data_IF_886900787417
#
_entry.id   IF_886900787417
#
_cell.length_a   1.000
_cell.length_b   1.000
_cell.length_c   1.000
_cell.angle_alpha   90.00
_cell.angle_beta   90.00
_cell.angle_gamma   90.00
#
_symmetry.space_group_name_H-M   'P 1'
#
loop_
_entity.id
_entity.type
_entity.pdbx_description
1 polymer ?
#
# COMPACT_ATOMS: atom_id res chain seq x y z
N UNK A 1 -73.02 -56.47 -40.70
CA UNK A 1 -72.03 -57.29 -39.96
C UNK A 1 -71.03 -57.84 -39.94
N UNK A 2 -70.18 -56.74 -38.85
CA UNK A 2 -68.57 -56.95 -38.33
C UNK A 2 -67.88 -57.53 -40.43
N UNK A 3 -66.78 -56.80 -40.13
CA UNK A 3 -65.53 -56.89 -40.38
C UNK A 3 -64.37 -56.66 -39.67
N UNK A 4 -63.45 -57.60 -39.29
CA UNK A 4 -62.52 -57.27 -38.46
C UNK A 4 -61.13 -57.05 -39.04
N UNK A 5 -60.51 -55.93 -38.35
CA UNK A 5 -58.92 -55.46 -38.74
C UNK A 5 -58.01 -56.10 -38.19
N UNK A 6 -56.76 -56.31 -39.52
CA UNK A 6 -55.44 -56.54 -38.48
C UNK A 6 -54.45 -55.86 -39.68
N UNK A 7 -53.85 -55.12 -38.78
CA UNK A 7 -52.23 -54.07 -39.09
C UNK A 7 -51.40 -54.69 -38.45
N UNK A 8 -50.64 -54.71 -38.99
CA UNK A 8 -49.18 -54.99 -39.28
C UNK A 8 -48.27 -54.35 -38.16
N UNK A 9 -47.34 -54.36 -37.64
CA UNK A 9 -46.04 -54.78 -37.27
C UNK A 9 -44.77 -53.57 -37.20
N UNK A 10 -44.90 -52.74 -36.90
CA UNK A 10 -43.78 -51.46 -37.48
C UNK A 10 -42.40 -51.84 -36.43
N UNK A 11 -41.41 -51.98 -36.75
CA UNK A 11 -40.05 -51.99 -36.47
C UNK A 11 -39.43 -51.36 -35.37
N UNK A 12 -38.86 -51.03 -33.81
CA UNK A 12 -38.20 -49.94 -33.67
C UNK A 12 -37.21 -50.64 -33.58
N UNK A 13 -36.22 -49.09 -33.97
CA UNK A 13 -34.45 -49.37 -34.24
C UNK A 13 -34.21 -48.44 -33.37
N UNK A 14 -33.51 -49.27 -32.48
CA UNK A 14 -33.00 -49.13 -31.43
C UNK A 14 -31.70 -48.09 -31.56
N UNK A 15 -32.06 -46.75 -31.14
CA UNK A 15 -30.72 -45.60 -30.79
C UNK A 15 -29.79 -45.65 -29.96
N UNK A 16 -28.93 -46.42 -30.25
CA UNK A 16 -27.90 -46.81 -29.14
C UNK A 16 -27.06 -44.94 -28.49
N UNK A 17 -27.84 -44.91 -27.49
CA UNK A 17 -27.17 -43.82 -26.28
C UNK A 17 -25.81 -43.91 -26.23
N UNK A 18 -24.95 -43.21 -26.89
CA UNK A 18 -23.67 -42.79 -26.26
C UNK A 18 -23.60 -42.06 -25.35
N UNK A 19 -23.04 -43.26 -24.03
CA UNK A 19 -22.88 -42.14 -22.95
C UNK A 19 -21.44 -41.13 -23.10
N UNK A 20 -21.97 -39.82 -22.95
CA UNK A 20 -21.15 -38.69 -22.83
C UNK A 20 -20.41 -39.01 -21.50
N UNK A 21 -19.18 -40.10 -21.23
CA UNK A 21 -18.44 -39.68 -20.01
C UNK A 21 -18.01 -38.03 -19.03
N UNK A 22 -18.42 -37.70 -18.41
CA UNK A 22 -17.78 -36.29 -17.73
C UNK A 22 -16.59 -36.22 -17.87
N UNK A 23 -16.46 -35.30 -18.69
CA UNK A 23 -14.77 -34.84 -18.94
C UNK A 23 -14.57 -33.88 -17.97
N UNK A 24 -13.54 -33.48 -17.24
CA UNK A 24 -12.83 -32.97 -16.72
C UNK A 24 -13.03 -31.64 -17.29
N UNK A 25 -13.75 -30.75 -16.04
CA UNK A 25 -13.54 -29.19 -16.66
C UNK A 25 -12.74 -28.20 -16.79
N UNK A 26 -12.38 -28.77 -18.37
CA UNK A 26 -11.02 -27.89 -18.87
C UNK A 26 -10.98 -27.00 -19.65
N UNK A 27 -10.99 -25.48 -18.80
CA UNK A 27 -11.12 -24.22 -19.32
C UNK A 27 -10.28 -24.29 -20.45
N UNK A 28 -10.97 -23.50 -21.54
CA UNK A 28 -10.47 -22.82 -23.19
C UNK A 28 -9.22 -22.73 -23.14
N UNK A 29 -7.97 -23.30 -23.78
CA UNK A 29 -6.59 -23.01 -23.65
C UNK A 29 -6.68 -21.47 -23.92
N UNK A 30 -5.81 -21.00 -23.26
CA UNK A 30 -5.75 -19.26 -23.88
C UNK A 30 -5.05 -18.83 -25.35
N UNK A 31 -4.37 -19.91 -25.47
CA UNK A 31 -3.79 -19.49 -27.12
C UNK A 31 -4.37 -20.96 -27.51
N UNK A 32 -4.74 -20.92 -28.79
CA UNK A 32 -5.02 -22.21 -29.64
C UNK A 32 -3.86 -22.72 -30.11
N UNK A 33 -3.40 -24.30 -29.95
CA UNK A 33 -2.43 -25.09 -30.11
C UNK A 33 -0.83 -24.39 -29.50
N UNK A 34 -0.95 -23.88 -27.90
CA UNK A 34 0.17 -23.40 -27.23
C UNK A 34 -0.57 -24.20 -25.59
N UNK A 35 0.72 -24.73 -25.17
CA UNK A 35 0.48 -24.83 -23.59
C UNK A 35 0.47 -23.45 -22.70
N UNK A 36 -0.40 -23.88 -21.78
CA UNK A 36 -0.60 -22.45 -20.92
C UNK A 36 0.62 -21.81 -20.81
N UNK A 37 1.43 -22.21 -20.43
CA UNK A 37 2.34 -21.85 -19.12
C UNK A 37 3.57 -20.88 -21.07
N UNK A 38 3.31 -21.39 -21.60
CA UNK A 38 3.85 -20.81 -22.99
C UNK A 38 3.37 -19.63 -23.04
N UNK A 39 1.52 -19.82 -23.07
CA UNK A 39 0.84 -18.57 -23.66
C UNK A 39 0.92 -17.35 -22.60
N UNK A 40 1.02 -17.99 -21.63
CA UNK A 40 1.05 -16.76 -20.19
C UNK A 40 2.74 -16.07 -20.27
N UNK A 41 3.67 -16.61 -21.10
CA UNK A 41 4.78 -15.89 -21.50
C UNK A 41 5.09 -15.14 -22.51
N UNK A 42 3.93 -15.30 -23.60
CA UNK A 42 3.32 -14.16 -25.07
C UNK A 42 2.43 -13.19 -23.76
N UNK A 43 1.32 -13.54 -23.33
CA UNK A 43 1.00 -12.88 -23.18
C UNK A 43 1.47 -11.56 -22.29
N UNK A 44 2.05 -12.23 -21.05
CA UNK A 44 2.92 -11.12 -20.49
C UNK A 44 3.89 -10.04 -21.23
N UNK A 45 3.95 -10.06 -22.32
CA UNK A 45 4.90 -9.07 -23.27
C UNK A 45 3.74 -8.03 -23.53
N UNK A 46 2.30 -8.51 -23.55
CA UNK A 46 1.46 -7.48 -24.58
C UNK A 46 1.38 -6.17 -23.50
N UNK A 47 0.74 -5.32 -23.67
CA UNK A 47 0.12 -4.08 -22.61
C UNK A 47 -0.76 -4.63 -21.74
N UNK A 48 -1.25 -4.56 -20.62
CA UNK A 48 -2.76 -5.08 -19.97
C UNK A 48 -3.62 -4.67 -20.15
N UNK A 49 -3.54 -3.47 -20.34
CA UNK A 49 -4.50 -2.84 -21.14
C UNK A 49 -5.41 -3.33 -22.53
N UNK A 50 -4.43 -3.85 -23.09
CA UNK A 50 -4.92 -4.73 -24.36
C UNK A 50 -5.25 -6.21 -24.21
N UNK A 51 -4.87 -6.94 -23.38
CA UNK A 51 -5.29 -8.20 -22.93
C UNK A 51 -6.58 -8.10 -22.06
N UNK A 52 -6.75 -6.88 -21.74
CA UNK A 52 -7.92 -6.78 -20.36
C UNK A 52 -9.27 -6.56 -21.50
N UNK A 53 -9.26 -6.12 -22.74
CA UNK A 53 -10.30 -5.79 -23.62
C UNK A 53 -10.38 -6.94 -24.70
N UNK A 54 -9.82 -8.11 -24.57
CA UNK A 54 -9.76 -9.48 -25.82
C UNK A 54 -11.11 -9.97 -25.86
N UNK A 55 -10.98 -10.92 -24.46
CA UNK A 55 -11.95 -11.54 -23.77
C UNK A 55 -11.88 -12.16 -22.58
N UNK A 56 -12.60 -12.83 -21.84
CA UNK A 56 -12.94 -13.11 -20.40
C UNK A 56 -12.22 -13.67 -19.90
N UNK A 57 -11.26 -15.21 -20.61
CA UNK A 57 -10.41 -15.80 -20.33
C UNK A 57 -9.06 -14.65 -19.90
N UNK A 58 -8.45 -14.09 -20.74
CA UNK A 58 -7.49 -13.12 -20.41
C UNK A 58 -7.68 -12.38 -19.82
N UNK A 59 -8.89 -11.75 -19.12
CA UNK A 59 -9.05 -11.00 -18.54
C UNK A 59 -9.13 -11.69 -16.92
N UNK A 60 -9.50 -13.09 -16.91
CA UNK A 60 -9.67 -13.77 -15.65
C UNK A 60 -7.98 -14.03 -15.57
N UNK A 61 -6.96 -14.34 -16.31
CA UNK A 61 -5.52 -14.34 -16.22
C UNK A 61 -5.27 -13.43 -15.61
N UNK A 62 -5.43 -12.02 -16.52
CA UNK A 62 -5.00 -10.64 -15.54
C UNK A 62 -4.66 -10.44 -14.70
N UNK A 63 -5.64 -11.47 -13.74
CA UNK A 63 -6.33 -11.04 -11.97
C UNK A 63 -5.36 -12.70 -11.78
N UNK A 64 -5.25 -13.87 -12.10
CA UNK A 64 -4.37 -15.17 -11.38
C UNK A 64 -2.96 -14.62 -10.83
N UNK A 65 -3.01 -15.30 -9.91
CA UNK A 65 -1.39 -15.41 -8.96
C UNK A 65 -0.41 -15.79 -10.15
N UNK A 66 -0.47 -16.90 -11.15
CA UNK A 66 -0.02 -17.27 -12.34
C UNK A 66 0.56 -16.02 -13.19
N UNK A 67 -0.40 -14.77 -13.18
CA UNK A 67 0.47 -14.01 -14.16
C UNK A 67 1.05 -13.42 -13.42
N UNK A 68 2.29 -12.53 -14.06
CA UNK A 68 2.85 -11.58 -13.51
C UNK A 68 2.38 -10.36 -13.14
N UNK A 69 1.90 -9.83 -11.83
CA UNK A 69 0.54 -8.80 -10.94
C UNK A 69 1.71 -7.53 -11.84
N UNK A 70 0.97 -6.26 -12.13
CA UNK A 70 1.14 -5.45 -12.81
C UNK A 70 0.75 -4.70 -11.26
N UNK A 71 1.23 -3.41 -10.86
CA UNK A 71 1.02 -2.44 -10.09
C UNK A 71 -0.34 -1.91 -9.70
N UNK A 72 -0.64 -1.69 -8.77
CA UNK A 72 -1.80 -1.16 -8.35
C UNK A 72 -1.50 -0.12 -7.01
N UNK A 73 -2.45 0.58 -7.02
CA UNK A 73 -2.63 1.80 -6.25
C UNK A 73 -3.36 1.40 -5.09
N UNK A 74 -2.69 1.50 -3.58
CA UNK A 74 -3.36 1.26 -2.07
C UNK A 74 -3.80 2.76 -1.44
N UNK A 75 -4.58 2.76 -0.71
CA UNK A 75 -5.01 3.57 0.01
C UNK A 75 -5.30 3.02 1.17
N UNK A 76 -4.96 3.92 2.61
CA UNK A 76 -5.11 3.95 3.58
C UNK A 76 -6.85 5.22 3.89
N UNK A 77 -8.08 4.55 3.89
CA UNK A 77 -8.34 5.72 4.16
C UNK A 77 -9.75 5.74 5.75
N UNK A 78 -9.85 6.92 5.52
CA UNK A 78 -10.79 7.09 6.85
C UNK A 78 -12.07 8.08 6.29
N UNK A 79 -13.44 8.19 7.07
CA UNK A 79 -14.38 8.74 6.39
C UNK A 79 -14.11 10.62 6.70
N UNK A 80 -14.69 11.28 5.72
CA UNK A 80 -14.97 12.75 5.43
C UNK A 80 -15.28 13.26 6.51
N UNK A 81 -14.72 14.15 7.22
CA UNK A 81 -15.11 14.83 8.28
C UNK A 81 -16.27 15.89 7.04
N UNK A 82 -17.33 16.33 7.74
CA UNK A 82 -18.71 17.01 7.31
C UNK A 82 -17.84 18.67 7.05
N UNK A 83 -18.34 19.59 6.21
CA UNK A 83 -17.61 20.58 5.98
C UNK A 83 -17.46 21.82 7.15
N UNK A 84 -18.06 21.53 7.83
CA UNK A 84 -17.84 22.03 9.42
C UNK A 84 -16.53 21.55 10.12
N UNK A 85 -15.93 20.31 9.59
CA UNK A 85 -14.93 19.77 10.04
C UNK A 85 -15.68 18.64 11.63
N UNK A 86 -16.53 18.59 11.42
CA UNK A 86 -17.20 17.64 12.61
C UNK A 86 -16.98 16.21 11.30
N UNK A 87 -17.23 15.23 12.29
CA UNK A 87 -17.24 13.61 11.68
C UNK A 87 -19.09 13.37 12.06
N UNK A 88 -19.12 12.52 11.12
CA UNK A 88 -20.64 11.44 10.96
C UNK A 88 -20.48 11.29 12.03
N UNK A 89 -21.49 11.40 13.07
CA UNK A 89 -21.45 10.76 14.47
C UNK A 89 -22.27 9.51 14.57
N UNK A 90 -21.34 8.40 15.37
CA UNK A 90 -22.17 7.45 15.43
C UNK A 90 -23.96 7.67 15.64
N UNK A 91 -24.60 6.91 16.19
CA UNK A 91 -26.00 6.72 16.83
C UNK A 91 -26.26 6.96 18.08
N UNK A 92 -27.03 8.20 18.20
CA UNK A 92 -27.45 8.29 20.04
C UNK A 92 -26.88 7.41 21.05
N UNK A 93 -27.04 6.06 20.70
CA UNK A 93 -26.52 5.00 21.85
C UNK A 93 -25.07 4.82 22.33
N UNK A 94 -24.37 5.47 21.49
CA UNK A 94 -23.01 4.86 21.35
C UNK A 94 -21.80 5.77 21.41
N UNK A 95 -22.41 6.58 22.83
CA UNK A 95 -21.47 7.82 23.75
C UNK A 95 -20.33 7.40 23.99
N UNK A 96 -18.97 7.10 23.24
CA UNK A 96 -17.53 7.16 24.19
C UNK A 96 -16.57 7.02 22.68
N UNK A 97 -16.36 6.25 21.55
CA UNK A 97 -15.40 6.19 20.59
C UNK A 97 -15.07 7.55 19.68
N UNK A 98 -14.07 8.15 19.61
CA UNK A 98 -13.14 8.83 19.63
C UNK A 98 -12.65 8.51 18.41
N UNK A 99 -12.83 7.02 17.79
CA UNK A 99 -11.65 6.51 17.22
C UNK A 99 -12.27 6.70 15.37
N UNK A 100 -11.75 7.06 14.38
CA UNK A 100 -12.13 6.92 13.08
C UNK A 100 -11.78 5.03 12.51
N UNK A 101 -12.71 4.67 12.00
CA UNK A 101 -12.92 3.54 11.32
C UNK A 101 -11.97 3.65 10.17
N UNK A 102 -10.86 2.89 9.77
CA UNK A 102 -10.00 2.94 9.18
C UNK A 102 -10.67 1.67 7.70
N UNK A 103 -10.40 2.00 6.65
CA UNK A 103 -10.72 1.27 5.27
C UNK A 103 -9.46 1.04 4.29
N UNK A 104 -9.48 -0.06 3.55
CA UNK A 104 -8.12 0.14 2.90
C UNK A 104 -8.71 -0.72 1.56
N UNK A 105 -8.33 0.31 0.66
CA UNK A 105 -8.77 -0.33 -1.00
C UNK A 105 -7.77 -0.09 -1.70
N UNK A 106 -7.47 -0.57 -2.80
CA UNK A 106 -6.85 -0.93 -4.24
C UNK A 106 -7.49 -0.51 -5.06
N UNK A 107 -7.53 0.74 -5.79
CA UNK A 107 -7.23 1.16 -7.39
C UNK A 107 -6.97 -0.35 -8.16
N UNK A 108 -7.58 -0.52 -9.09
CA UNK A 108 -7.09 -1.27 -10.38
C UNK A 108 -7.47 -0.40 -11.30
N UNK A 109 -6.20 -0.52 -11.78
CA UNK A 109 -5.83 1.06 -12.76
C UNK A 109 -6.17 0.18 -14.10
N UNK A 110 -6.87 -1.28 -14.17
CA UNK A 110 -7.22 -1.28 -15.65
C UNK A 110 -8.81 -1.71 -15.97
N UNK A 111 -10.01 -1.62 -14.63
CA UNK A 111 -10.67 -1.60 -14.06
C UNK A 111 -11.25 0.09 -13.71
N UNK A 112 -10.31 0.66 -13.25
CA UNK A 112 -10.46 2.05 -13.02
C UNK A 112 -11.48 1.87 -12.02
N UNK A 113 -11.42 1.11 -10.97
CA UNK A 113 -12.52 0.59 -10.14
C UNK A 113 -11.77 0.48 -8.60
N UNK A 114 -12.09 0.99 -7.55
CA UNK A 114 -11.91 0.80 -5.99
C UNK A 114 -12.06 -0.74 -5.30
N UNK A 115 -11.48 -1.73 -5.22
CA UNK A 115 -11.64 -2.94 -4.99
C UNK A 115 -11.25 -2.61 -3.04
N UNK A 116 -12.48 -2.94 -2.14
CA UNK A 116 -11.99 -3.08 -0.19
C UNK A 116 -11.00 -3.86 -0.45
N UNK A 117 -10.24 -3.98 0.72
CA UNK A 117 -9.69 -5.10 1.20
C UNK A 117 -10.50 -5.43 1.92
N UNK A 118 -10.24 -7.17 2.34
CA UNK A 118 -10.60 -7.11 3.43
C UNK A 118 -10.26 -6.89 5.24
N UNK A 119 -10.92 -7.15 5.93
CA UNK A 119 -10.09 -6.20 7.29
C UNK A 119 -9.17 -7.68 8.04
N UNK A 120 -8.16 -7.28 8.53
CA UNK A 120 -7.09 -7.94 9.11
C UNK A 120 -7.60 -8.95 10.16
N UNK A 121 -9.11 -8.77 10.87
CA UNK A 121 -9.50 -9.58 11.39
C UNK A 121 -11.10 -9.70 11.18
N UNK A 122 -11.57 -10.42 11.32
CA UNK A 122 -12.93 -10.93 11.08
C UNK A 122 -13.56 -10.44 12.45
N UNK A 123 -14.42 -9.25 11.65
CA UNK A 123 -15.33 -8.73 12.91
C UNK A 123 -14.39 -8.10 14.11
N UNK A 124 -13.76 -6.87 13.52
CA UNK A 124 -12.97 -6.62 13.83
C UNK A 124 -12.70 -5.01 13.65
N UNK A 125 -13.34 -3.99 13.21
CA UNK A 125 -12.81 -2.98 12.35
C UNK A 125 -11.78 -2.97 12.76
N UNK A 126 -10.64 -1.90 12.11
CA UNK A 126 -9.38 -1.27 11.98
C UNK A 126 -9.76 0.10 12.42
N UNK A 127 -9.51 0.54 14.17
CA UNK A 127 -10.43 2.14 14.23
C UNK A 127 -9.19 2.68 15.07
N UNK A 128 -8.64 3.82 14.76
CA UNK A 128 -7.62 4.43 15.36
C UNK A 128 -7.74 5.65 15.27
N UNK A 129 -7.52 6.56 16.39
CA UNK A 129 -7.43 8.12 16.88
C UNK A 129 -6.58 9.07 16.12
N UNK A 130 -7.16 9.31 14.89
CA UNK A 130 -6.89 10.62 13.62
C UNK A 130 -6.92 11.64 14.25
N UNK A 131 -7.57 11.89 15.04
CA UNK A 131 -7.50 13.46 15.87
C UNK A 131 -7.97 13.71 16.92
N UNK A 132 -7.63 14.70 17.83
CA UNK A 132 -8.03 15.25 19.41
C UNK A 132 -8.70 15.79 19.55
N UNK A 133 -9.76 16.71 19.96
CA UNK A 133 -10.13 18.15 20.64
C UNK A 133 -8.94 18.77 21.36
N UNK A 134 -8.04 18.08 22.07
CA UNK A 134 -6.91 18.65 22.59
C UNK A 134 -5.68 18.97 21.53
N UNK A 135 -5.50 18.25 20.70
CA UNK A 135 -4.40 18.50 19.08
C UNK A 135 -5.06 18.97 18.16
N UNK A 136 -5.41 20.25 17.96
CA UNK A 136 -6.77 20.64 17.03
C UNK A 136 -5.99 20.93 15.79
N UNK A 137 -4.88 21.59 15.92
CA UNK A 137 -3.85 21.07 14.46
C UNK A 137 -3.25 20.55 14.33
N UNK A 138 -3.14 18.76 15.03
CA UNK A 138 -2.74 18.02 14.47
C UNK A 138 -3.70 16.63 13.95
N UNK A 139 -3.30 15.87 12.73
CA UNK A 139 -3.54 14.52 12.58
C UNK A 139 -2.43 13.70 13.01
N UNK A 140 -2.99 12.56 13.79
CA UNK A 140 -2.35 11.87 14.40
C UNK A 140 -1.81 10.68 13.04
N UNK A 141 -0.91 9.96 12.95
CA UNK A 141 -0.38 9.54 11.68
C UNK A 141 -0.97 7.76 12.05
N UNK A 142 -1.00 7.39 11.01
CA UNK A 142 -0.87 5.94 10.83
C UNK A 142 0.60 5.44 9.81
N UNK A 143 1.45 4.82 10.46
CA UNK A 143 2.64 4.61 10.18
C UNK A 143 2.43 3.22 8.92
N UNK A 144 2.82 3.44 8.48
CA UNK A 144 2.68 1.78 6.91
C UNK A 144 3.60 2.11 5.72
N UNK A 145 3.87 1.04 5.67
CA UNK A 145 5.40 0.68 4.58
C UNK A 145 4.69 -0.14 3.57
N UNK A 146 5.47 -0.20 2.53
CA UNK A 146 5.61 -1.31 1.29
C UNK A 146 6.52 -1.62 1.44
N UNK A 147 7.03 -3.19 1.51
CA UNK A 147 7.56 -3.58 1.29
C UNK A 147 8.09 -5.21 0.93
N UNK A 148 8.17 -5.48 0.01
CA UNK A 148 8.29 -6.47 -0.63
C UNK A 148 7.34 -7.58 -1.50
N UNK A 149 6.49 -6.12 -2.27
CA UNK A 149 5.10 -6.77 -2.61
C UNK A 149 4.22 -6.96 -1.44
N UNK A 150 4.09 -6.40 -0.18
CA UNK A 150 3.41 -6.21 0.63
C UNK A 150 3.03 -5.08 1.86
N UNK A 151 1.88 -4.67 2.14
CA UNK A 151 1.27 -3.51 2.85
C UNK A 151 1.81 -3.94 4.11
N UNK A 152 2.71 -3.09 4.86
CA UNK A 152 2.48 -2.84 6.47
C UNK A 152 1.86 -2.22 7.28
N UNK A 153 0.84 -2.12 8.26
CA UNK A 153 0.73 -1.43 9.13
C UNK A 153 1.92 -1.61 10.41
N UNK A 154 2.50 -0.35 10.27
CA UNK A 154 3.20 -0.36 11.69
C UNK A 154 2.85 0.35 13.11
N UNK A 155 2.49 1.21 13.21
CA UNK A 155 2.09 2.03 14.16
C UNK A 155 0.64 2.58 14.08
N UNK A 156 -0.33 3.05 15.30
CA UNK A 156 -1.24 4.14 15.54
C UNK A 156 -1.39 4.52 16.63
N UNK A 157 -2.73 5.26 17.20
CA UNK A 157 -3.01 5.78 18.28
C UNK A 157 -4.06 5.28 18.60
N UNK A 158 -4.45 4.75 19.65
CA UNK A 158 -5.66 4.69 20.18
C UNK A 158 -6.54 5.63 20.95
N UNK A 159 -7.60 5.80 21.51
CA UNK A 159 -8.70 6.90 22.10
C UNK A 159 -7.70 7.18 23.11
N UNK A 160 -7.30 6.44 23.93
CA UNK A 160 -6.17 6.80 25.22
C UNK A 160 -5.15 7.29 24.79
N UNK A 161 -4.69 7.82 23.89
CA UNK A 161 -3.10 8.26 23.48
C UNK A 161 -2.31 7.13 23.66
N UNK A 162 -2.59 5.47 23.89
CA UNK A 162 -1.82 4.48 23.64
C UNK A 162 -1.11 3.66 22.01
N UNK A 163 -0.12 3.26 21.46
CA UNK A 163 0.39 2.63 20.67
C UNK A 163 -0.92 1.50 20.76
N UNK A 164 -1.48 1.84 19.43
CA UNK A 164 -2.51 0.67 18.70
C UNK A 164 -2.19 -0.13 17.97
N UNK A 165 -0.31 -0.43 17.92
CA UNK A 165 -0.28 -1.50 17.03
C UNK A 165 0.70 -2.36 17.32
N UNK A 166 0.32 -2.73 18.49
CA UNK A 166 2.03 -4.05 19.36
C UNK A 166 2.77 -4.73 18.34
N UNK A 167 2.07 -5.89 16.95
CA UNK A 167 2.40 -6.35 16.37
C UNK A 167 1.73 -5.73 14.42
N UNK A 168 2.78 -5.90 14.15
CA UNK A 168 2.30 -5.04 12.58
C UNK A 168 2.00 -6.00 11.85
N UNK A 169 0.61 -5.57 11.16
CA UNK A 169 -0.35 -5.75 10.31
C UNK A 169 0.09 -6.52 8.99
N UNK A 170 0.32 -7.17 8.18
CA UNK A 170 1.06 -7.69 6.75
C UNK A 170 -0.08 -8.20 5.99
N UNK A 171 0.04 -7.39 4.76
CA UNK A 171 -1.41 -7.98 3.83
C UNK A 171 -0.42 -8.22 2.67
N UNK A 172 -1.07 -9.11 2.21
CA UNK A 172 -0.21 -9.92 1.02
C UNK A 172 -1.13 -9.73 -0.61
N UNK A 173 -0.73 -8.75 -0.73
CA UNK A 173 -2.21 -9.02 -2.63
C UNK A 173 -1.65 -10.04 -3.32
N UNK A 174 -0.97 -10.88 -2.89
CA UNK A 174 -0.54 -12.29 -4.08
C UNK A 174 -1.86 -13.33 -3.64
N UNK A 175 -1.98 -13.44 -2.04
CA UNK A 175 -3.27 -14.17 -1.68
C UNK A 175 -4.24 -13.71 -1.05
N UNK A 176 -4.34 -12.22 -0.82
CA UNK A 176 -5.39 -11.54 -0.22
C UNK A 176 -5.40 -11.63 1.24
N UNK A 177 -4.82 -12.32 1.82
CA UNK A 177 -4.96 -12.67 3.18
C UNK A 177 -3.64 -11.90 4.66
N UNK A 178 -4.15 -11.71 5.57
CA UNK A 178 -3.49 -10.99 6.28
C UNK A 178 -2.78 -11.59 7.08
N UNK A 179 -1.86 -11.07 8.02
CA UNK A 179 -0.88 -12.07 8.96
C UNK A 179 0.04 -11.07 10.27
N UNK A 180 -0.03 -11.56 10.97
CA UNK A 180 0.37 -10.46 12.21
C UNK A 180 2.09 -10.62 11.73
N UNK A 181 2.77 -9.49 12.01
CA UNK A 181 4.50 -9.59 12.43
C UNK A 181 4.80 -9.67 13.48
N UNK A 182 6.03 -9.73 14.11
CA UNK A 182 6.75 -10.03 15.57
C UNK A 182 6.46 -8.87 16.33
N UNK A 183 6.48 -8.81 17.28
CA UNK A 183 5.58 -7.80 18.04
C UNK A 183 6.87 -6.86 18.37
N UNK A 184 7.18 -5.43 18.47
CA UNK A 184 7.57 -4.89 18.64
C UNK A 184 8.13 -4.65 19.98
N UNK A 185 9.48 -4.63 20.45
CA UNK A 185 10.08 -4.78 20.99
C UNK A 185 9.63 -3.48 22.40
N UNK A 186 9.42 -2.68 22.08
CA UNK A 186 8.67 -1.37 22.54
C UNK A 186 7.45 -0.97 21.69
N UNK A 187 6.24 -1.63 21.31
CA UNK A 187 5.14 -0.69 21.21
C UNK A 187 4.92 1.01 21.17
N UNK A 188 4.67 1.28 19.61
CA UNK A 188 4.74 3.09 20.31
C UNK A 188 4.48 3.43 19.22
N UNK A 189 3.56 5.26 19.16
CA UNK A 189 3.18 5.74 18.05
C UNK A 189 4.04 6.90 17.61
N UNK A 190 4.10 7.58 16.97
CA UNK A 190 4.36 8.80 16.20
C UNK A 190 6.25 8.41 16.18
N UNK A 191 6.54 7.71 15.63
CA UNK A 191 7.55 7.06 15.22
C UNK A 191 7.97 7.00 13.97
N UNK A 192 9.12 7.38 13.31
CA UNK A 192 9.76 7.58 12.12
C UNK A 192 9.15 5.62 11.45
N UNK A 193 8.98 5.63 10.48
CA UNK A 193 8.72 4.15 9.95
C UNK A 193 8.90 4.66 8.00
N UNK A 194 9.94 3.46 7.99
CA UNK A 194 10.78 3.55 6.53
C UNK A 194 11.32 1.97 6.27
N UNK A 195 11.60 2.14 4.90
CA UNK A 195 11.99 0.28 4.25
C UNK A 195 13.24 1.22 3.09
N UNK A 196 14.11 -0.55 3.56
CA UNK A 196 15.28 0.22 2.43
C UNK A 196 16.22 -1.22 2.78
N UNK A 197 16.61 -1.72 1.64
CA UNK A 197 16.84 -3.15 1.20
C UNK A 197 15.99 -3.95 1.28
N UNK A 198 14.74 -3.98 1.41
CA UNK A 198 14.07 -5.09 1.56
C UNK A 198 13.66 -5.52 3.18
N UNK A 199 13.79 -4.49 3.63
CA UNK A 199 13.99 -4.60 5.40
C UNK A 199 13.27 -3.42 5.78
N UNK A 200 12.41 -3.97 7.07
CA UNK A 200 11.15 -2.60 7.64
C UNK A 200 12.42 -1.89 8.88
N UNK A 201 12.09 -0.75 8.94
CA UNK A 201 12.78 0.02 10.12
C UNK A 201 11.70 1.05 10.69
N UNK A 202 11.72 0.83 12.47
CA UNK A 202 11.12 1.73 13.12
C UNK A 202 11.80 2.38 13.75
N UNK A 203 11.84 3.70 13.54
CA UNK A 203 12.71 4.41 14.89
C UNK A 203 12.15 5.43 15.50
N UNK A 204 12.91 5.82 17.10
CA UNK A 204 12.02 7.00 17.75
C UNK A 204 10.58 6.67 17.81
N UNK A 205 9.77 7.61 18.25
CA UNK A 205 8.33 7.82 18.98
C UNK A 205 8.19 7.63 20.43
N UNK A 206 7.07 7.77 20.82
CA UNK A 206 6.82 7.00 21.93
C UNK A 206 6.15 6.04 22.04
N UNK A 207 6.48 4.79 23.08
CA UNK A 207 5.39 4.58 24.06
C UNK A 207 3.81 5.03 24.61
N UNK A 208 3.80 3.33 25.78
CA UNK A 208 2.38 4.05 26.49
C UNK A 208 2.81 5.46 27.42
N UNK A 209 4.15 5.22 27.67
CA UNK A 209 4.46 6.62 28.36
C UNK A 209 6.12 7.17 27.28
N UNK A 210 6.44 8.74 27.61
CA UNK A 210 7.28 8.81 27.38
C UNK A 210 8.70 7.73 28.07
N UNK A 211 10.03 7.70 26.92
CA UNK A 211 10.72 6.54 27.95
C UNK A 211 11.89 7.23 26.58
N UNK A 212 13.18 7.73 27.07
CA UNK A 212 14.46 8.10 26.20
C UNK A 212 14.93 6.78 25.23
N UNK A 213 14.96 6.00 25.47
CA UNK A 213 15.26 4.46 25.75
C UNK A 213 14.67 4.30 24.11
N UNK A 214 13.15 4.25 24.26
CA UNK A 214 12.27 4.67 23.00
C UNK A 214 12.59 5.58 21.95
N UNK A 215 12.63 6.69 22.45
CA UNK A 215 13.08 7.66 21.28
C UNK A 215 13.95 7.88 21.08
N UNK A 216 15.00 7.09 21.24
CA UNK A 216 16.58 7.35 20.32
C UNK A 216 16.98 5.65 19.95
N UNK A 217 15.96 4.29 20.09
CA UNK A 217 16.00 3.43 19.34
C UNK A 217 15.90 3.16 18.34
N UNK A 218 16.35 2.65 17.25
CA UNK A 218 16.00 2.24 15.84
C UNK A 218 15.88 0.49 16.28
N UNK A 219 14.96 -0.08 15.30
CA UNK A 219 14.54 -1.42 15.33
C UNK A 219 14.48 -2.17 13.77
N UNK A 220 15.20 -3.03 13.09
CA UNK A 220 15.08 -3.46 11.84
C UNK A 220 14.30 -4.79 11.98
N UNK A 221 13.60 -5.00 11.81
CA UNK A 221 12.97 -6.26 11.05
C UNK A 221 12.75 -6.84 9.32
N UNK A 222 13.28 -7.92 9.01
CA UNK A 222 13.60 -8.34 7.54
C UNK A 222 12.42 -9.60 7.54
N UNK A 223 11.68 -8.86 6.26
CA UNK A 223 10.23 -9.66 6.15
C UNK A 223 10.63 -10.82 4.93
N UNK A 224 10.61 -11.82 5.25
CA UNK A 224 10.78 -13.06 4.47
C UNK A 224 9.82 -13.49 3.81
N UNK A 225 9.67 -13.24 2.62
CA UNK A 225 8.73 -13.98 1.82
C UNK A 225 9.34 -15.66 1.86
N UNK A 226 8.22 -16.44 2.05
CA UNK A 226 8.55 -18.06 2.11
C UNK A 226 9.05 -19.01 1.09
N UNK A 227 9.79 -18.10 0.21
CA UNK A 227 10.19 -18.47 -0.76
C UNK A 227 11.78 -18.83 -0.90
N UNK A 228 12.20 -18.57 0.23
CA UNK A 228 14.44 -18.91 0.72
C UNK A 228 14.24 -19.96 1.22
N UNK A 229 14.49 -21.03 0.84
CA UNK A 229 14.51 -22.15 1.41
C UNK A 229 16.06 -22.29 2.18
N UNK A 230 16.84 -21.26 2.19
CA UNK A 230 18.12 -21.31 3.42
C UNK A 230 17.83 -20.37 4.23
N UNK A 231 17.68 -20.84 5.57
CA UNK A 231 18.57 -20.83 6.46
C UNK A 231 17.73 -20.96 7.78
N UNK A 232 18.85 -21.88 8.53
CA UNK A 232 18.29 -23.14 9.60
C UNK A 232 18.04 -22.31 11.08
N UNK A 233 17.62 -20.95 10.85
CA UNK A 233 17.25 -20.85 12.28
C UNK A 233 16.35 -19.65 12.02
N UNK A 234 14.71 -20.55 12.21
CA UNK A 234 13.66 -19.71 11.86
C UNK A 234 13.06 -18.74 13.44
N UNK A 235 13.99 -18.72 14.70
CA UNK A 235 13.53 -17.64 15.72
C UNK A 235 14.56 -15.97 15.82
N UNK A 236 15.57 -16.07 15.39
CA UNK A 236 16.07 -14.96 14.92
C UNK A 236 15.44 -13.93 13.83
N UNK A 237 14.57 -14.65 12.58
CA UNK A 237 13.99 -14.34 11.69
C UNK A 237 12.46 -13.15 11.91
N UNK A 238 11.98 -14.05 12.94
CA UNK A 238 10.99 -13.24 13.13
C UNK A 238 10.72 -12.60 14.45
N UNK A 239 11.93 -11.38 14.58
CA UNK A 239 12.42 -10.80 15.94
C UNK A 239 12.50 -9.40 15.02
N UNK A 240 12.45 -8.07 15.91
CA UNK A 240 12.97 -6.92 15.91
C UNK A 240 14.77 -6.88 16.23
N UNK A 241 15.16 -6.34 15.70
CA UNK A 241 16.61 -6.25 15.74
C UNK A 241 16.87 -4.98 16.02
N UNK A 242 17.67 -4.63 17.32
CA UNK A 242 17.83 -3.44 17.56
C UNK A 242 19.03 -2.69 16.96
N UNK A 243 19.21 -1.36 16.54
CA UNK A 243 20.55 -1.19 15.76
C UNK A 243 20.62 0.06 16.48
N UNK A 244 21.76 0.73 16.14
CA UNK A 244 22.80 2.06 16.77
C UNK A 244 21.97 3.52 17.17
N UNK A 245 21.42 3.25 18.18
CA UNK A 245 20.28 4.42 18.64
C UNK A 245 20.76 6.20 18.10
N UNK A 246 20.00 6.93 17.65
CA UNK A 246 20.30 7.91 17.81
C UNK A 246 20.56 9.32 18.53
N UNK A 247 21.10 9.92 18.19
CA UNK A 247 22.09 11.00 19.79
C UNK A 247 21.40 11.65 20.06
N UNK A 248 20.19 12.04 19.45
CA UNK A 248 19.06 13.30 20.04
C UNK A 248 17.65 12.06 19.70
N UNK A 249 16.99 13.23 20.69
CA UNK A 249 15.40 12.48 20.73
C UNK A 249 14.43 13.47 19.91
N UNK A 250 14.92 14.05 18.90
CA UNK A 250 13.92 15.42 18.00
C UNK A 250 13.03 14.84 17.23
N UNK A 251 13.31 13.51 17.07
CA UNK A 251 12.14 12.34 15.96
C UNK A 251 11.20 11.66 17.25
N UNK A 252 11.30 12.11 18.53
CA UNK A 252 10.59 11.49 19.26
C UNK A 252 8.99 11.33 19.35
N UNK A 253 8.56 13.10 18.71
CA UNK A 253 7.34 13.00 18.76
C UNK A 253 6.47 13.77 17.53
N UNK A 254 7.05 12.87 16.60
CA UNK A 254 6.25 13.20 15.48
C UNK A 254 6.29 12.31 14.61
N UNK A 255 5.54 11.73 13.74
CA UNK A 255 5.32 11.13 12.98
C UNK A 255 6.25 11.37 11.91
N UNK A 256 7.03 10.81 11.19
CA UNK A 256 8.31 11.12 9.93
C UNK A 256 8.45 9.81 9.24
N UNK A 257 8.29 10.37 8.07
CA UNK A 257 8.41 9.01 7.25
C UNK A 257 9.91 8.82 6.68
N UNK A 258 10.93 8.00 7.03
CA UNK A 258 12.12 7.57 6.95
C UNK A 258 11.94 7.09 5.55
N UNK A 259 12.35 7.88 4.38
CA UNK A 259 12.44 7.50 3.24
C UNK A 259 13.85 6.84 2.58
N UNK A 260 13.74 5.57 2.55
CA UNK A 260 14.77 4.57 1.77
C UNK A 260 15.50 4.96 0.34
N UNK A 261 16.63 5.25 0.53
CA UNK A 261 17.46 5.72 -0.71
C UNK A 261 19.00 5.53 -0.58
N UNK A 262 18.99 4.83 -1.48
CA UNK A 262 20.63 4.24 -1.72
C UNK A 262 21.43 3.68 -0.61
N UNK A 263 20.37 2.53 0.25
CA UNK A 263 20.77 2.05 1.37
C UNK A 263 21.07 2.81 2.65
N UNK A 264 19.98 3.94 2.45
CA UNK A 264 19.76 4.81 3.62
C UNK A 264 18.59 5.18 3.70
N UNK A 265 18.51 5.72 5.06
CA UNK A 265 16.77 5.99 5.88
C UNK A 265 17.17 7.53 5.93
N UNK A 266 17.01 8.64 5.14
CA UNK A 266 16.56 10.07 5.11
C UNK A 266 14.93 10.86 6.46
N UNK A 267 15.33 10.97 7.61
CA UNK A 267 14.33 11.15 7.71
C UNK A 267 14.21 12.61 8.26
N UNK A 268 13.63 13.58 8.14
CA UNK A 268 13.19 14.69 8.41
C UNK A 268 12.10 15.26 9.28
N UNK A 269 12.04 16.04 9.96
CA UNK A 269 11.29 16.24 10.89
C UNK A 269 10.14 17.72 10.38
N UNK A 270 8.72 17.53 10.31
CA UNK A 270 7.44 18.68 9.40
C UNK A 270 6.36 18.36 10.08
N UNK A 271 5.77 19.55 10.43
CA UNK A 271 5.45 20.50 9.67
C UNK A 271 5.50 21.61 10.39
N UNK A 272 5.79 22.65 9.63
CA UNK A 272 5.71 24.40 9.95
C UNK A 272 7.08 25.28 9.36
N UNK A 273 6.87 26.27 9.35
CA UNK A 273 8.09 27.37 8.76
C UNK A 273 9.33 27.45 9.48
N UNK A 274 9.47 26.74 10.80
CA UNK A 274 10.55 26.44 11.57
C UNK A 274 11.89 25.68 10.58
N UNK A 275 12.84 25.87 11.59
CA UNK A 275 14.05 25.31 10.60
C UNK A 275 13.91 24.05 10.60
N UNK A 276 14.47 23.27 9.57
CA UNK A 276 14.33 22.15 9.25
C UNK A 276 15.16 21.05 9.53
N UNK A 277 15.10 19.87 9.98
CA UNK A 277 16.38 19.33 10.41
C UNK A 277 16.12 17.74 9.98
N UNK A 278 17.35 17.66 9.13
CA UNK A 278 17.80 15.83 8.20
C UNK A 278 18.58 15.38 8.92
N UNK A 279 18.19 14.37 9.34
CA UNK A 279 19.06 13.16 9.38
C UNK A 279 18.97 12.11 8.36
N UNK A 280 20.04 11.19 8.17
CA UNK A 280 20.37 9.66 7.35
C UNK A 280 21.11 8.78 8.41
N UNK A 281 20.74 7.92 8.49
CA UNK A 281 21.22 6.94 8.83
C UNK A 281 21.25 5.68 7.96
N UNK A 282 22.52 5.22 8.00
CA UNK A 282 23.18 4.14 7.04
C UNK A 282 23.12 2.96 7.11
N UNK A 283 21.92 2.07 6.54
CA UNK A 283 21.80 0.63 7.27
C UNK A 283 22.94 -0.65 6.97
N UNK A 284 24.06 0.43 6.13
CA UNK A 284 25.01 -0.86 6.10
C UNK A 284 26.00 -0.83 6.95
N UNK A 285 26.29 0.55 7.33
CA UNK A 285 27.58 1.21 8.51
C UNK A 285 26.90 0.88 9.61
N UNK A 286 25.51 1.09 9.81
CA UNK A 286 24.58 1.23 11.53
C UNK A 286 25.31 2.30 12.02
N UNK A 287 25.14 3.64 11.22
CA UNK A 287 25.57 4.96 11.83
C UNK A 287 24.77 6.09 11.25
N UNK A 288 24.67 6.98 12.21
CA UNK A 288 23.52 8.13 11.64
C UNK A 288 24.58 9.31 11.13
N UNK A 289 24.46 10.29 10.61
CA UNK A 289 25.31 11.29 9.82
C UNK A 289 23.93 12.72 9.53
N UNK A 290 24.75 13.70 9.50
CA UNK A 290 23.58 14.69 9.24
C UNK A 290 23.57 14.65 7.69
N UNK A 291 21.87 14.84 7.39
CA UNK A 291 22.32 15.44 6.11
C UNK A 291 22.82 16.62 5.03
N UNK A 292 22.81 16.09 3.90
CA UNK A 292 23.39 16.94 3.01
C UNK A 292 22.52 18.41 3.30
N UNK A 293 23.03 19.62 2.92
CA UNK A 293 22.75 20.97 3.01
C UNK A 293 21.48 21.64 1.76
N UNK A 294 21.98 20.80 0.61
CA UNK A 294 20.54 20.91 -0.68
C UNK A 294 19.51 20.34 -0.40
N UNK A 295 19.94 18.76 0.23
CA UNK A 295 18.82 17.72 0.36
C UNK A 295 17.54 18.14 1.30
N UNK A 296 18.30 18.42 2.58
CA UNK A 296 17.13 19.15 3.61
C UNK A 296 16.65 20.65 2.89
N UNK A 297 17.57 21.81 2.37
CA UNK A 297 16.96 22.70 1.74
C UNK A 297 15.78 22.52 0.96
N UNK A 298 16.27 21.73 -0.05
CA UNK A 298 14.98 21.40 -0.99
C UNK A 298 13.67 20.68 -0.91
N UNK A 299 13.83 20.06 0.09
CA UNK A 299 12.78 18.97 0.71
C UNK A 299 11.42 20.00 0.75
N UNK A 300 10.65 20.03 0.77
CA UNK A 300 9.21 21.20 1.11
C UNK A 300 8.16 20.56 1.36
N UNK A 301 8.10 19.20 1.83
CA UNK A 301 6.60 18.63 1.68
C UNK A 301 6.91 16.95 2.07
N UNK A 302 6.14 16.07 1.67
CA UNK A 302 5.38 14.88 2.03
C UNK A 302 6.85 14.19 0.73
N UNK A 303 7.68 13.03 0.77
CA UNK A 303 9.28 12.52 -0.09
C UNK A 303 8.92 10.98 -0.22
N UNK A 304 8.69 10.28 -1.30
CA UNK A 304 9.20 9.16 -1.00
C UNK A 304 10.11 8.56 -2.63
N UNK A 305 10.42 7.54 -2.21
CA UNK A 305 11.45 6.93 -3.42
C UNK A 305 10.89 6.12 -4.20
N UNK A 306 11.45 5.90 -5.70
CA UNK A 306 11.26 5.10 -6.26
C UNK A 306 12.71 3.98 -6.43
N UNK A 307 12.22 3.28 -5.87
CA UNK A 307 13.26 1.85 -6.04
C UNK A 307 14.27 1.93 -5.39
N UNK A 308 14.32 2.33 -4.62
CA UNK A 308 15.72 3.03 -3.17
C UNK A 308 16.52 4.21 -4.37
N UNK A 309 16.39 4.81 -5.22
CA UNK A 309 17.30 5.26 -6.34
C UNK A 309 17.40 6.58 -6.50
N UNK A 310 15.65 7.11 -6.79
CA UNK A 310 15.44 7.87 -7.32
C UNK A 310 14.41 8.98 -5.88
N UNK A 311 14.45 9.56 -5.60
CA UNK A 311 13.94 10.06 -4.39
C UNK A 311 13.21 11.88 -4.92
N UNK A 312 12.00 12.07 -4.53
CA UNK A 312 10.96 12.83 -5.30
C UNK A 312 10.10 13.42 -3.33
N UNK A 313 10.20 14.80 -3.83
CA UNK A 313 9.66 15.56 -2.96
C UNK A 313 8.23 16.37 -3.94
N UNK A 314 7.42 16.79 -3.16
CA UNK A 314 6.56 17.78 -3.56
C UNK A 314 6.17 19.13 -2.50
N UNK A 315 6.44 20.21 -2.95
CA UNK A 315 6.55 21.28 -1.95
C UNK A 315 4.93 21.89 -1.99
N UNK A 316 4.81 21.64 -0.88
CA UNK A 316 3.29 21.84 -0.67
C UNK A 316 2.27 22.61 -0.72
N UNK A 317 3.31 24.40 -0.52
CA UNK A 317 2.49 25.65 -1.44
C UNK A 317 2.94 25.89 -2.89
N UNK A 318 3.66 25.71 -3.16
CA UNK A 318 3.72 25.59 -5.14
C UNK A 318 3.40 24.34 -5.71
N UNK A 319 2.96 23.58 -5.52
CA UNK A 319 2.80 22.00 -6.11
C UNK A 319 3.83 21.50 -6.89
N UNK A 320 5.05 21.75 -6.57
CA UNK A 320 5.94 21.66 -7.56
C UNK A 320 6.67 20.50 -6.73
N UNK A 321 6.43 18.84 -8.15
CA UNK A 321 7.25 17.77 -7.56
C UNK A 321 8.63 17.90 -8.36
N UNK A 322 9.35 17.89 -7.42
CA UNK A 322 10.93 17.77 -7.83
C UNK A 322 11.71 16.32 -7.33
N UNK A 323 12.85 16.14 -8.44
CA UNK A 323 13.47 15.18 -8.36
C UNK A 323 14.63 15.34 -7.43
N UNK A 324 15.39 15.04 -6.84
CA UNK A 324 16.66 14.93 -5.65
C UNK A 324 17.88 14.73 -6.69
N UNK A 325 19.23 15.69 -7.26
CA UNK A 325 20.52 15.08 -7.57
C UNK A 325 21.40 14.84 -6.92
N UNK A 326 21.76 13.98 -6.47
CA UNK A 326 22.78 13.40 -5.33
C UNK A 326 24.15 14.23 -5.96
N UNK A 327 24.09 14.43 -7.17
CA UNK A 327 26.04 14.42 -7.76
C UNK A 327 26.08 16.10 -7.43
N UNK A 328 24.69 17.09 -7.65
CA UNK A 328 25.08 18.62 -7.53
C UNK A 328 24.40 18.80 -5.85
N UNK A 329 23.86 18.00 -5.52
CA UNK A 329 22.95 18.16 -4.02
C UNK A 329 21.84 19.27 -4.18
N UNK A 330 21.04 19.14 -5.17
CA UNK A 330 19.76 20.13 -5.77
C UNK A 330 18.89 19.47 -6.30
N UNK A 331 17.35 20.21 -6.17
CA UNK A 331 16.60 19.10 -6.53
C UNK A 331 15.95 19.95 -7.99
N UNK A 332 15.50 19.34 -8.83
CA UNK A 332 15.56 19.39 -10.31
C UNK A 332 13.58 19.66 -10.54
N UNK A 333 13.24 20.45 -10.78
CA UNK A 333 11.90 20.42 -11.41
C UNK A 333 11.52 19.41 -12.09
N UNK A 334 10.49 18.50 -11.63
CA UNK A 334 9.78 17.48 -12.45
C UNK A 334 8.74 18.18 -13.56
N UNK A 335 7.47 18.58 -12.14
CA UNK A 335 6.51 19.49 -12.71
C UNK A 335 5.90 20.55 -12.31
N UNK A 336 5.22 21.35 -12.13
CA UNK A 336 4.63 22.32 -11.32
C UNK A 336 3.33 22.39 -11.78
N UNK A 337 2.50 21.89 -10.80
CA UNK A 337 0.84 21.90 -11.21
C UNK A 337 -0.06 22.20 -9.76
N UNK A 338 -1.14 23.34 -10.07
CA UNK A 338 -1.46 23.48 -9.06
C UNK A 338 -2.06 22.16 -8.16
N UNK A 339 -3.28 21.34 -9.04
CA UNK A 339 -3.51 20.12 -8.40
C UNK A 339 -2.26 19.12 -7.51
N UNK A 340 -1.16 19.59 -7.24
CA UNK A 340 -0.08 19.14 -6.44
C UNK A 340 0.04 20.09 -5.35
N UNK A 341 -1.04 21.51 -5.14
CA UNK A 341 -0.95 22.04 -3.87
C UNK A 341 -1.43 21.19 -2.71
N UNK A 342 -0.92 21.40 -1.37
CA UNK A 342 -1.53 21.40 -0.50
C UNK A 342 -1.20 19.38 0.07
N UNK A 343 -0.22 18.98 -0.80
CA UNK A 343 -0.15 18.04 -0.33
C UNK A 343 0.71 17.46 0.95
N UNK A 344 0.16 16.14 1.27
CA UNK A 344 0.04 15.55 2.74
C UNK A 344 0.67 14.42 2.63
N UNK A 345 0.88 13.42 1.35
CA UNK A 345 1.57 12.03 1.55
C UNK A 345 1.73 11.81 0.01
N UNK A 346 2.54 10.94 -0.13
CA UNK A 346 3.59 10.49 -1.54
C UNK A 346 3.42 9.26 -1.71
N UNK A 347 3.62 8.65 -2.66
CA UNK A 347 3.86 7.31 -2.68
C UNK A 347 4.57 6.96 -4.50
N UNK A 348 5.88 6.61 -4.68
CA UNK A 348 6.53 6.70 -5.56
C UNK A 348 6.51 5.11 -6.10
N UNK A 349 6.65 4.84 -7.19
CA UNK A 349 6.81 3.32 -7.86
C UNK A 349 6.50 3.32 -9.43
N UNK A 350 6.96 2.45 -10.25
CA UNK A 350 6.18 1.88 -11.43
C UNK A 350 5.88 3.14 -12.39
N UNK A 351 7.03 3.77 -12.29
CA UNK A 351 7.10 5.23 -13.22
C UNK A 351 6.55 6.36 -12.74
N UNK A 352 5.74 6.21 -11.51
CA UNK A 352 4.79 7.33 -11.30
C UNK A 352 4.86 7.16 -10.32
N UNK A 353 4.53 8.98 -9.54
CA UNK A 353 4.00 9.23 -8.07
C UNK A 353 2.83 9.17 -8.00
N UNK A 354 2.28 8.89 -7.06
CA UNK A 354 1.08 9.51 -6.64
C UNK A 354 0.94 10.49 -5.28
N UNK A 355 -0.02 11.29 -5.39
CA UNK A 355 0.57 12.52 -4.57
C UNK A 355 -1.30 12.27 -3.46
N UNK A 356 -1.40 12.06 -2.55
CA UNK A 356 -2.15 12.36 -1.43
C UNK A 356 -2.74 14.32 -1.48
N UNK A 357 -3.96 14.75 -1.84
CA UNK A 357 -3.82 16.28 -2.00
C UNK A 357 -5.38 16.92 -1.53
N UNK A 358 -5.83 17.83 -1.37
CA UNK A 358 -6.87 18.91 -1.33
C UNK A 358 -6.96 17.95 0.17
N UNK A 359 -8.54 19.17 0.76
CA UNK A 359 -8.91 19.36 2.28
C UNK A 359 -8.61 18.01 2.66
N UNK A 360 -8.05 17.57 4.09
CA UNK A 360 -8.19 16.25 4.18
C UNK A 360 -7.72 15.43 3.70
N UNK A 361 -7.03 14.78 2.40
CA UNK A 361 -6.73 13.79 1.48
C UNK A 361 -7.73 13.52 0.62
N UNK A 362 -8.68 14.34 0.44
CA UNK A 362 -10.12 13.95 -0.68
C UNK A 362 -9.46 13.79 -1.64
N UNK A 363 -8.39 13.75 -2.33
CA UNK A 363 -8.32 13.32 -3.76
C UNK A 363 -6.74 12.85 -4.06
N UNK A 364 -6.82 11.81 -5.07
CA UNK A 364 -4.89 11.49 -5.25
C UNK A 364 -5.07 11.81 -6.57
N UNK A 365 -3.73 12.62 -6.89
CA UNK A 365 -3.35 12.63 -7.85
C UNK A 365 -2.12 12.37 -8.51
N UNK A 366 -2.12 11.37 -10.15
CA UNK A 366 -1.11 10.67 -10.38
C UNK A 366 -0.16 11.43 -11.01
N UNK A 367 0.86 11.29 -11.01
CA UNK A 367 2.30 11.84 -12.01
C UNK A 367 2.97 10.95 -13.01
N UNK A 368 2.66 10.87 -14.42
CA UNK A 368 3.64 9.90 -15.16
C UNK A 368 4.56 10.78 -14.88
N UNK A 369 6.12 10.16 -14.21
CA UNK A 369 7.16 11.06 -14.37
C UNK A 369 7.95 10.59 -15.78
N UNK A 370 7.56 9.71 -16.65
CA UNK A 370 8.53 8.95 -17.67
C UNK A 370 8.07 9.47 -19.10
N UNK A 371 6.46 10.00 -18.84
CA UNK A 371 5.95 11.15 -20.51
C UNK A 371 6.71 12.08 -20.62
N UNK A 372 7.03 12.79 -21.85
CA UNK A 372 7.06 13.97 -21.92
C UNK A 372 6.39 14.32 -22.94
N UNK A 373 5.70 15.67 -22.63
CA UNK A 373 5.99 16.38 -21.09
C UNK A 373 5.57 15.48 -19.92
N UNK A 374 5.78 15.52 -18.90
CA UNK A 374 5.00 14.33 -17.69
C UNK A 374 3.59 14.91 -17.68
N UNK A 375 2.34 13.67 -17.34
CA UNK A 375 1.39 13.56 -17.36
C UNK A 375 0.34 13.98 -16.08
N UNK A 376 -0.51 14.07 -16.10
CA UNK A 376 -1.66 14.14 -14.63
C UNK A 376 -2.66 13.93 -14.70
N UNK A 377 -3.11 13.20 -14.06
CA UNK A 377 -4.91 12.81 -13.92
C UNK A 377 -5.09 12.81 -12.36
N UNK A 378 -6.05 12.99 -12.19
CA UNK A 378 -6.82 12.70 -10.41
C UNK A 378 -7.68 10.96 -10.50
N UNK A 379 -7.21 10.55 -9.73
CA UNK A 379 -7.63 9.33 -8.79
C UNK A 379 -8.72 10.02 -7.71
N UNK A 380 -10.03 9.87 -7.71
CA UNK A 380 -11.06 10.01 -6.94
C UNK A 380 -11.03 8.82 -5.57
N UNK A 381 -10.75 9.50 -4.51
CA UNK A 381 -11.41 8.33 -3.74
C UNK A 381 -12.62 7.85 -3.55
N UNK A 382 -13.15 6.55 -3.06
CA UNK A 382 -14.10 6.03 -2.68
C UNK A 382 -14.83 6.92 -1.65
N UNK A 383 -15.87 7.41 -2.14
CA UNK A 383 -17.62 6.86 -1.04
C UNK A 383 -17.06 8.01 -0.20
N UNK A 384 -16.36 9.51 -0.20
CA UNK A 384 -16.66 10.52 0.64
C UNK A 384 -15.63 10.21 1.90
N UNK A 385 -14.41 8.93 1.29
CA UNK A 385 -13.68 8.76 2.11
C UNK A 385 -11.94 9.87 1.65
N UNK A 386 -11.48 10.04 2.64
CA UNK A 386 -10.22 10.50 2.79
C UNK A 386 -8.74 9.65 2.72
N UNK A 387 -8.51 9.79 1.60
CA UNK A 387 -7.09 9.13 1.90
C UNK A 387 -6.17 9.88 3.07
N UNK A 388 -5.31 8.52 3.80
CA UNK A 388 -4.55 8.74 5.37
C UNK A 388 -3.06 8.66 4.73
N UNK A 389 -2.53 7.92 3.83
CA UNK A 389 -1.69 7.79 3.30
C UNK A 389 -1.87 6.55 2.24
N UNK A 390 -0.97 6.48 1.05
CA UNK A 390 -0.90 5.77 -0.05
C UNK A 390 0.34 4.91 -0.45
N UNK A 391 -0.05 3.64 -1.08
CA UNK A 391 0.93 2.67 -1.50
C UNK A 391 0.82 2.77 -3.00
N UNK A 392 2.11 2.36 -3.61
CA UNK A 392 2.02 1.65 -4.68
C UNK A 392 2.75 -0.34 -4.41
N UNK A 393 1.72 -0.76 -4.88
CA UNK A 393 1.89 -2.58 -4.86
C UNK A 393 1.94 -3.61 -5.66
N UNK A 394 2.35 -4.65 -5.79
CA UNK A 394 1.15 -5.44 -6.99
C UNK A 394 -0.21 -5.80 -6.78
N UNK A 395 -0.92 -5.57 -7.46
CA UNK A 395 -2.59 -5.42 -7.69
C UNK A 395 -2.50 -6.96 -7.04
N UNK A 396 -4.16 -7.03 -6.31
CA UNK A 396 -4.76 -7.82 -5.72
C UNK A 396 -4.87 -8.97 -7.02
N UNK A 397 -4.72 -10.30 -6.28
CA UNK A 397 -4.49 -11.59 -7.23
C UNK A 397 -6.51 -11.91 -7.13
N UNK A 398 -7.24 -12.87 -8.01
CA UNK A 398 -8.52 -13.01 -7.69
C UNK A 398 -8.35 -14.12 -7.71
N UNK A 399 -8.53 -15.31 -6.43
CA UNK A 399 -8.22 -16.82 -6.52
C UNK A 399 -10.21 -17.35 -7.07
N UNK A 400 -10.02 -18.23 -7.61
CA UNK A 400 -11.45 -18.48 -8.25
C UNK A 400 -11.98 -19.20 -7.33
N UNK A 401 -12.95 -18.46 -6.85
CA UNK A 401 -13.70 -18.53 -5.98
C UNK A 401 -14.70 -17.80 -5.35
N UNK A 402 -14.01 -16.67 -5.27
CA UNK A 402 -14.89 -15.04 -5.45
C UNK A 402 -15.53 -15.17 -6.43
N UNK A 403 -16.62 -15.49 -6.88
CA UNK A 403 -17.88 -14.95 -7.36
C UNK A 403 -18.94 -14.99 -6.55
N UNK A 404 -19.13 -13.67 -6.50
CA UNK A 404 -20.41 -13.09 -5.97
C UNK A 404 -21.09 -12.41 -6.81
#
# INVERSE_FOLDING_TARGET
>A
MAKATSATTADISTKRRKLVARGSDRQPPLIPGLPDHVAILCLSRVRHASLYSVCSSWRRLLYSPAFPSFLSLYAILSPQPFPDGTFPLPPESDHVSRLSKIELAAFDPLSSRWLQLPPPLPDQPLSFLLRHPSFISRRFPIQSVSVSGNLILLAATTDNLFPAIPCPLVFNPITGDWSVGPRLSAPRRWCAAGVSRGAVYVASGVGSRFNTDVARSIEKWELICSNSHLSSNSDERWRWQKLREMRDMRFSREAIEAVGWRGKLCMVNVKGGTQREGVIYDVEKDTWAKMPDGMIGGWKGPAASMNESELYSVEESTGALRRYDPERDEWDDVIVSEDLKDAQQIAAGGERVCVVTGSGGSRIVVVDVMAAPPRTWAVETPGGSCAVAVHILPRVSRHEGACA
#
